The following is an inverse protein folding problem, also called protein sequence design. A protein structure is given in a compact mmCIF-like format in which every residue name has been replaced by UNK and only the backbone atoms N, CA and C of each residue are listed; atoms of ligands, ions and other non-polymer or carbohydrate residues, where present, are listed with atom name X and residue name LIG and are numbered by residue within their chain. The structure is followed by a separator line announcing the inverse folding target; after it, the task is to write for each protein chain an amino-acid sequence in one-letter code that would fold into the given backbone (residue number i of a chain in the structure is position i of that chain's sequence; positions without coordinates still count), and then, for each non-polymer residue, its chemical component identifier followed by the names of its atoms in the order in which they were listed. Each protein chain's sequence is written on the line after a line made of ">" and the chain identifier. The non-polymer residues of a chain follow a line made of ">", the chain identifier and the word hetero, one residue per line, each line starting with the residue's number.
data_IF_891651979502
#
_entry.id   IF_891651979502
#
_cell.length_a   1.000
_cell.length_b   1.000
_cell.length_c   1.000
_cell.angle_alpha   90.00
_cell.angle_beta   90.00
_cell.angle_gamma   90.00
#
_symmetry.space_group_name_H-M   'P 1'
#
loop_
_entity.id
_entity.type
_entity.pdbx_description
1 polymer ?
#
# COMPACT_ATOMS: atom_id res chain seq x y z
N UNK A 1 -15.25 -1.87 -22.74
CA UNK A 1 -14.87 -3.72 -22.05
C UNK A 1 -13.55 -2.95 -21.42
N UNK A 2 -13.42 -3.74 -19.78
CA UNK A 2 -12.48 -3.36 -18.66
C UNK A 2 -11.27 -3.70 -19.26
N UNK A 3 -10.19 -2.69 -19.55
CA UNK A 3 -8.89 -2.90 -19.60
C UNK A 3 -7.93 -3.81 -18.50
N UNK A 4 -7.43 -4.94 -19.23
CA UNK A 4 -6.72 -5.75 -18.57
C UNK A 4 -5.34 -5.41 -18.39
N UNK A 5 -5.24 -5.51 -16.95
CA UNK A 5 -3.56 -4.48 -16.56
C UNK A 5 -2.58 -5.30 -16.80
N UNK A 6 -3.18 -6.91 -17.33
CA UNK A 6 -2.17 -7.63 -18.25
C UNK A 6 -1.17 -7.04 -19.68
N UNK A 7 -2.66 -6.29 -20.03
CA UNK A 7 -2.06 -5.30 -21.74
C UNK A 7 -1.61 -4.52 -21.01
N UNK A 8 -1.20 -3.56 -20.05
CA UNK A 8 -0.99 -2.66 -19.79
C UNK A 8 0.55 -2.78 -19.05
N UNK A 9 1.10 -4.72 -19.08
CA UNK A 9 2.38 -4.65 -18.46
C UNK A 9 2.39 -5.19 -17.09
N UNK A 10 1.46 -4.89 -16.56
CA UNK A 10 1.46 -4.54 -14.71
C UNK A 10 2.04 -6.36 -14.43
N UNK A 11 2.39 -6.64 -13.01
CA UNK A 11 1.84 -7.73 -12.45
C UNK A 11 1.10 -7.53 -11.49
N UNK A 12 0.84 -9.15 -11.33
CA UNK A 12 -0.42 -9.32 -9.61
C UNK A 12 0.51 -9.16 -8.60
N UNK A 13 0.16 -8.79 -7.43
CA UNK A 13 1.22 -8.52 -6.03
C UNK A 13 1.19 -9.78 -5.62
N UNK A 14 0.39 -10.76 -5.90
CA UNK A 14 0.11 -12.24 -5.21
C UNK A 14 1.48 -12.33 -5.53
N UNK A 15 1.85 -12.67 -7.01
CA UNK A 15 3.52 -13.24 -6.90
C UNK A 15 4.73 -12.50 -6.35
N UNK A 16 4.31 -11.46 -6.41
CA UNK A 16 5.27 -10.49 -5.89
C UNK A 16 5.37 -10.86 -4.14
N UNK A 17 4.31 -11.17 -3.83
CA UNK A 17 4.35 -11.04 -1.84
C UNK A 17 5.07 -12.58 -1.64
N UNK A 18 4.17 -13.58 -2.66
CA UNK A 18 4.97 -14.83 -2.80
C UNK A 18 6.27 -14.70 -2.01
N UNK A 19 7.08 -14.25 -3.42
CA UNK A 19 8.55 -14.24 -3.45
C UNK A 19 9.11 -13.20 -2.54
N UNK A 20 8.08 -12.27 -2.20
CA UNK A 20 8.56 -11.90 -0.98
C UNK A 20 9.26 -12.15 0.56
N UNK A 21 7.58 -13.35 0.67
CA UNK A 21 7.40 -13.91 1.87
C UNK A 21 8.69 -15.03 1.55
N UNK A 22 9.12 -15.98 0.47
CA UNK A 22 10.35 -17.05 0.55
C UNK A 22 11.82 -16.33 1.17
N UNK A 23 11.67 -15.10 0.46
CA UNK A 23 13.28 -14.62 0.22
C UNK A 23 13.24 -13.47 1.47
N UNK A 24 12.45 -13.54 2.25
CA UNK A 24 12.03 -12.89 3.56
C UNK A 24 12.17 -11.41 3.48
N UNK A 25 12.10 -10.44 2.27
CA UNK A 25 12.05 -9.15 1.92
C UNK A 25 10.56 -8.69 2.08
N UNK A 26 10.74 -7.42 1.75
CA UNK A 26 9.47 -6.51 1.76
C UNK A 26 9.09 -6.06 0.27
N UNK A 27 7.74 -5.86 -0.11
CA UNK A 27 7.79 -5.00 -1.67
C UNK A 27 7.61 -3.75 -1.61
N UNK A 28 8.83 -2.68 -2.08
CA UNK A 28 7.90 -1.50 -1.61
C UNK A 28 6.62 -1.23 -2.53
N UNK A 29 5.94 -0.17 -1.45
CA UNK A 29 5.17 0.62 -2.14
C UNK A 29 5.56 2.31 -2.33
N UNK A 30 4.80 2.38 -3.20
CA UNK A 30 5.38 3.99 -3.48
C UNK A 30 3.98 4.65 -4.00
N UNK A 31 3.46 6.03 -3.35
CA UNK A 31 2.25 6.36 -3.68
C UNK A 31 2.58 7.36 -5.21
N UNK A 32 2.63 7.93 -5.76
CA UNK A 32 2.78 8.99 -6.96
C UNK A 32 1.30 9.61 -7.24
N UNK A 33 1.46 11.23 -7.36
CA UNK A 33 0.78 12.14 -7.94
C UNK A 33 0.86 13.42 -8.95
N UNK A 34 2.18 12.56 -9.92
CA UNK A 34 2.09 13.31 -10.67
C UNK A 34 3.46 11.91 -11.80
N UNK A 35 3.85 12.88 -12.59
CA UNK A 35 4.62 12.22 -13.81
C UNK A 35 6.12 12.34 -13.37
N UNK A 36 6.82 12.93 -12.54
CA UNK A 36 8.15 13.40 -12.01
C UNK A 36 8.26 12.12 -10.75
N UNK A 37 7.34 11.61 -9.78
CA UNK A 37 7.29 11.12 -9.08
C UNK A 37 7.54 9.63 -9.60
N UNK A 38 6.91 9.09 -10.34
CA UNK A 38 6.48 7.99 -11.17
C UNK A 38 7.94 7.46 -12.03
N UNK A 39 8.50 8.86 -12.53
CA UNK A 39 10.08 8.56 -12.93
C UNK A 39 10.85 8.12 -12.58
N UNK A 40 11.04 9.09 -10.78
CA UNK A 40 11.94 8.58 -9.82
C UNK A 40 11.97 7.34 -9.05
N UNK A 41 10.48 7.00 -9.02
CA UNK A 41 10.27 5.48 -8.49
C UNK A 41 10.89 4.29 -9.46
N UNK A 42 10.33 4.52 -10.68
CA UNK A 42 10.86 3.57 -11.87
C UNK A 42 12.38 3.57 -12.24
N UNK A 43 12.62 4.77 -12.21
CA UNK A 43 14.25 4.58 -12.28
C UNK A 43 14.87 3.84 -11.00
N UNK A 44 14.63 4.17 -9.38
CA UNK A 44 15.27 3.71 -8.59
C UNK A 44 15.11 2.16 -8.68
N UNK A 45 14.08 2.16 -8.58
CA UNK A 45 13.22 0.52 -8.96
C UNK A 45 14.03 -0.72 -10.08
N UNK A 46 13.98 0.37 -10.65
CA UNK A 46 14.79 -0.44 -12.09
C UNK A 46 16.80 -0.82 -11.67
N UNK A 47 17.27 0.49 -11.18
CA UNK A 47 18.82 0.60 -11.12
C UNK A 47 19.10 -0.60 -9.58
N UNK A 48 17.95 -0.31 -8.59
CA UNK A 48 18.06 -1.49 -7.58
C UNK A 48 17.57 -2.81 -7.84
N UNK A 49 16.88 -3.31 -9.09
CA UNK A 49 16.25 -4.54 -9.19
C UNK A 49 15.47 -5.27 -8.41
N UNK A 50 14.61 -3.49 -7.55
CA UNK A 50 13.32 -4.42 -6.78
C UNK A 50 12.31 -4.35 -7.70
N UNK A 51 11.13 -5.09 -7.26
CA UNK A 51 9.64 -5.44 -7.70
C UNK A 51 9.29 -3.95 -6.98
N UNK A 52 8.31 -3.41 -7.41
CA UNK A 52 7.33 -2.33 -7.06
C UNK A 52 5.81 -1.94 -7.36
N UNK A 53 5.60 -2.00 -6.05
CA UNK A 53 3.62 -1.27 -6.11
C UNK A 53 3.87 -0.13 -6.32
N UNK A 54 3.46 0.49 -7.56
CA UNK A 54 2.96 1.78 -7.38
C UNK A 54 1.37 2.18 -6.72
N UNK A 55 1.33 3.10 -6.09
CA UNK A 55 -0.15 3.07 -5.21
C UNK A 55 -0.60 3.91 -5.66
N UNK A 56 -1.96 4.27 -6.15
CA UNK A 56 -2.77 5.87 -6.51
C UNK A 56 -3.89 5.63 -5.29
N UNK A 57 -4.22 7.15 -4.01
CA UNK A 57 -5.07 7.31 -3.90
C UNK A 57 -6.01 7.76 -4.35
N UNK A 58 -7.37 7.59 -3.93
CA UNK A 58 -8.50 8.38 -4.24
C UNK A 58 -8.31 10.06 -4.94
N UNK A 59 -7.27 10.83 -3.80
CA UNK A 59 -6.78 12.37 -4.32
C UNK A 59 -6.15 12.09 -5.33
N UNK A 60 -5.37 11.30 -5.78
CA UNK A 60 -3.90 11.34 -6.53
C UNK A 60 -4.99 11.29 -8.07
N UNK A 61 -5.95 10.21 -7.89
CA UNK A 61 -6.79 9.61 -8.90
C UNK A 61 -7.68 10.70 -9.74
N UNK A 62 -7.87 11.46 -8.86
CA UNK A 62 -9.02 12.46 -9.28
C UNK A 62 -8.39 13.53 -9.58
N UNK A 63 -6.89 14.14 -9.65
CA UNK A 63 -6.24 15.18 -9.41
C UNK A 63 -5.81 14.78 -11.12
N UNK A 64 -5.41 13.29 -11.55
CA UNK A 64 -4.81 12.92 -12.68
C UNK A 64 -5.46 12.55 -13.72
N UNK A 65 -6.43 12.45 -13.13
CA UNK A 65 -7.99 11.64 -13.94
C UNK A 65 -7.49 10.60 -14.66
N UNK A 66 -8.57 9.44 -14.45
CA UNK A 66 -8.48 7.97 -14.19
C UNK A 66 -8.19 7.82 -16.01
N UNK A 67 -8.18 8.48 -17.12
CA UNK A 67 -7.70 7.53 -18.31
C UNK A 67 -6.23 8.13 -18.85
N UNK A 68 -5.86 9.23 -18.46
CA UNK A 68 -4.32 9.61 -17.72
C UNK A 68 -3.70 8.88 -17.33
N UNK A 69 -3.98 8.69 -15.85
CA UNK A 69 -3.56 7.93 -14.97
C UNK A 69 -3.19 5.89 -15.82
N UNK A 70 -4.13 5.91 -16.17
CA UNK A 70 -3.91 4.36 -16.96
C UNK A 70 -2.38 4.13 -18.18
N UNK A 71 -2.66 5.67 -19.15
CA UNK A 71 -1.82 5.74 -19.96
C UNK A 71 -0.14 6.13 -18.86
N UNK A 72 -0.36 6.96 -17.60
CA UNK A 72 1.02 7.25 -17.21
C UNK A 72 1.31 5.72 -16.76
N UNK A 73 0.78 5.12 -16.07
CA UNK A 73 0.97 3.77 -15.17
C UNK A 73 1.81 3.07 -16.82
N UNK A 74 1.02 2.72 -17.92
CA UNK A 74 1.87 1.90 -18.87
C UNK A 74 2.86 2.47 -19.16
N UNK A 75 2.99 3.97 -19.38
CA UNK A 75 4.01 4.51 -20.20
C UNK A 75 5.33 4.27 -18.67
N UNK A 76 4.90 4.17 -17.73
CA UNK A 76 6.07 3.77 -16.66
C UNK A 76 6.75 2.28 -16.68
N UNK A 77 5.43 1.14 -17.19
CA UNK A 77 6.01 -0.18 -17.40
C UNK A 77 7.30 -0.10 -18.40
N UNK A 78 6.73 0.80 -19.68
CA UNK A 78 7.50 1.11 -20.75
C UNK A 78 8.52 1.45 -20.43
N UNK A 79 9.15 2.35 -20.00
CA UNK A 79 9.91 3.04 -18.99
C UNK A 79 11.44 1.84 -18.29
N UNK A 80 10.29 1.32 -17.30
CA UNK A 80 10.79 0.01 -16.99
C UNK A 80 11.88 -0.54 -17.92
N UNK A 81 10.97 -0.89 -19.13
CA UNK A 81 11.33 -2.33 -20.02
C UNK A 81 12.61 -1.63 -20.96
N UNK A 82 12.68 -0.56 -20.84
CA UNK A 82 13.75 0.34 -22.04
C UNK A 82 15.16 0.41 -21.09
N UNK A 83 14.80 0.94 -20.00
CA UNK A 83 16.30 0.97 -18.90
C UNK A 83 16.97 -0.40 -18.66
N UNK A 84 15.57 -1.24 -18.48
CA UNK A 84 16.17 -2.81 -17.84
C UNK A 84 16.98 -3.19 -19.22
N UNK A 85 16.93 -2.77 -20.60
CA UNK A 85 17.63 -3.37 -21.33
C UNK A 85 19.11 -2.56 -21.39
N UNK A 86 19.08 -1.39 -21.24
CA UNK A 86 20.30 -0.39 -20.91
C UNK A 86 21.18 -1.07 -19.84
N UNK A 87 20.66 -1.40 -18.86
CA UNK A 87 20.79 -1.66 -17.49
C UNK A 87 21.65 -3.06 -17.74
N UNK A 88 21.29 -3.82 -18.55
CA UNK A 88 21.56 -5.47 -18.69
C UNK A 88 20.92 -6.17 -17.95
N UNK A 89 20.13 -6.01 -17.93
CA UNK A 89 18.73 -6.27 -16.37
C UNK A 89 18.27 -8.17 -17.80
N UNK A 90 18.59 -9.36 -16.92
CA UNK A 90 17.96 -10.15 -17.27
C UNK A 90 16.70 -10.93 -16.95
N UNK A 91 16.21 -9.89 -16.51
CA UNK A 91 14.92 -10.20 -15.91
C UNK A 91 13.87 -8.76 -15.55
N UNK A 92 12.90 -8.89 -16.40
CA UNK A 92 11.48 -7.35 -15.88
C UNK A 92 11.74 -7.42 -14.49
N UNK A 93 11.93 -6.23 -13.77
CA UNK A 93 11.05 -6.22 -12.46
C UNK A 93 9.51 -5.96 -12.92
N UNK A 94 9.04 -6.88 -11.51
CA UNK A 94 7.91 -6.92 -11.24
C UNK A 94 7.22 -5.81 -10.82
N UNK A 95 5.85 -4.83 -11.43
CA UNK A 95 5.62 -3.57 -11.36
C UNK A 95 3.97 -3.65 -11.16
N UNK A 96 3.31 -3.74 -10.05
CA UNK A 96 2.17 -3.50 -9.85
C UNK A 96 1.16 -2.09 -10.04
N UNK A 97 -0.20 -2.18 -10.10
CA UNK A 97 -0.34 -0.76 -9.91
C UNK A 97 -1.76 -1.09 -9.01
N UNK A 98 -1.62 -0.15 -7.96
CA UNK A 98 -2.68 -0.58 -6.94
C UNK A 98 -3.58 0.91 -6.39
N UNK A 99 -4.56 0.60 -5.91
CA UNK A 99 -5.51 1.77 -5.76
C UNK A 99 -5.52 1.69 -3.99
N UNK A 100 -4.66 2.56 -3.48
CA UNK A 100 -4.23 3.21 -1.73
C UNK A 100 -5.97 3.30 -1.31
N UNK A 101 -6.24 2.83 -0.35
CA UNK A 101 -7.36 3.53 0.84
C UNK A 101 -8.83 3.86 -0.24
N UNK A 102 -9.28 2.40 -1.25
CA UNK A 102 -10.30 2.42 -1.45
C UNK A 102 -11.21 2.76 -0.55
N UNK A 103 -12.62 3.78 -0.75
CA UNK A 103 -13.55 3.82 0.04
C UNK A 103 -15.04 3.10 -0.04
N UNK A 104 -15.08 2.87 -1.66
CA UNK A 104 -16.34 2.30 -1.97
C UNK A 104 -16.25 1.16 -2.81
N UNK A 105 -17.23 0.36 -3.31
CA UNK A 105 -16.97 -0.99 -4.25
C UNK A 105 -16.98 0.04 -5.69
N UNK A 106 -17.48 1.22 -5.58
CA UNK A 106 -17.35 1.49 -6.99
C UNK A 106 -16.12 2.39 -7.34
N UNK A 107 -15.72 2.91 -6.66
CA UNK A 107 -14.38 3.39 -6.99
C UNK A 107 -13.61 1.79 -7.17
N UNK A 108 -13.06 0.99 -6.05
CA UNK A 108 -12.36 -0.36 -6.64
C UNK A 108 -12.40 -1.04 -8.00
N UNK A 109 -14.15 -0.90 -8.25
CA UNK A 109 -14.69 -1.31 -9.55
C UNK A 109 -14.02 0.05 -10.35
N UNK A 110 -13.82 0.76 -10.50
CA UNK A 110 -13.65 1.85 -11.51
C UNK A 110 -12.22 1.09 -11.53
N UNK A 111 -11.16 0.99 -10.64
CA UNK A 111 -9.67 1.07 -10.60
C UNK A 111 -9.51 -0.66 -11.00
N UNK A 112 -10.20 -1.34 -11.08
CA UNK A 112 -9.88 -3.07 -11.80
C UNK A 112 -10.30 -2.83 -13.52
N UNK A 113 -11.48 -1.84 -13.57
CA UNK A 113 -11.92 -1.74 -15.20
C UNK A 113 -11.16 -1.10 -16.04
N UNK A 114 -10.04 -0.04 -15.49
CA UNK A 114 -9.07 1.01 -15.95
C UNK A 114 -7.93 0.11 -15.68
N UNK A 115 -7.53 -1.25 -15.90
CA UNK A 115 -5.99 -2.20 -15.70
C UNK A 115 -5.64 -2.31 -14.23
N UNK A 116 -6.15 -1.77 -13.20
CA UNK A 116 -5.28 -1.50 -11.84
C UNK A 116 -4.59 -3.38 -11.54
N UNK A 117 -3.87 -3.77 -10.82
CA UNK A 117 -3.68 -5.19 -10.84
C UNK A 117 -3.47 -5.66 -9.40
N UNK A 118 -4.01 -4.92 -8.34
CA UNK A 118 -4.45 -4.58 -7.05
C UNK A 118 -5.16 -3.42 -7.02
N UNK A 119 -6.31 -3.74 -6.04
CA UNK A 119 -7.10 -2.73 -4.86
C UNK A 119 -7.05 -2.92 -3.82
N UNK A 120 -7.02 -1.84 -3.13
CA UNK A 120 -7.62 -1.93 -1.32
C UNK A 120 -9.21 -1.31 -0.79
N UNK A 121 -9.57 -2.19 -0.83
CA UNK A 121 -11.01 -1.26 -0.13
C UNK A 121 -10.59 -1.28 1.78
N UNK A 122 -10.66 -0.04 2.16
CA UNK A 122 -10.77 0.31 3.30
C UNK A 122 -12.28 0.54 3.98
N UNK A 123 -12.72 -0.47 4.55
CA UNK A 123 -13.91 -0.52 5.19
C UNK A 123 -13.59 -0.69 6.78
N UNK A 124 -12.00 -0.06 7.14
CA UNK A 124 -11.88 -0.36 8.71
C UNK A 124 -12.56 0.42 9.96
N UNK A 125 -13.14 1.56 9.21
CA UNK A 125 -13.94 2.83 10.05
C UNK A 125 -15.83 2.51 10.30
N UNK A 126 -15.86 1.38 9.03
CA UNK A 126 -16.82 0.54 9.73
C UNK A 126 -17.13 -0.62 10.56
N UNK A 127 -18.41 -0.75 11.12
CA UNK A 127 -18.41 -2.52 12.14
C UNK A 127 -17.57 -3.41 11.14
N UNK A 128 -16.88 -4.26 12.10
CA UNK A 128 -16.33 -5.30 11.87
C UNK A 128 -17.16 -6.21 10.53
N UNK A 129 -18.22 -6.31 10.82
CA UNK A 129 -19.20 -7.17 9.77
C UNK A 129 -20.05 -6.33 8.72
N UNK A 130 -19.50 -5.64 8.65
CA UNK A 130 -19.98 -4.58 7.29
C UNK A 130 -18.53 -4.08 6.49
N UNK A 131 -17.52 -4.20 7.20
CA UNK A 131 -16.05 -4.24 6.73
C UNK A 131 -16.12 -5.95 5.95
N UNK A 132 -16.40 -6.89 6.40
CA UNK A 132 -16.41 -7.90 5.71
C UNK A 132 -17.31 -8.27 4.87
N UNK A 133 -18.61 -7.27 4.93
CA UNK A 133 -19.56 -7.38 3.54
C UNK A 133 -18.59 -7.01 2.22
N UNK A 134 -18.50 -5.71 2.76
CA UNK A 134 -17.82 -4.80 1.72
C UNK A 134 -16.59 -5.34 1.20
N UNK A 135 -15.53 -5.61 1.85
CA UNK A 135 -14.28 -6.22 1.24
C UNK A 135 -15.12 -7.54 0.32
N UNK A 136 -15.47 -8.52 0.62
CA UNK A 136 -15.86 -9.53 0.20
C UNK A 136 -16.11 -9.32 -1.08
N UNK A 137 -17.14 -8.64 -1.32
CA UNK A 137 -18.15 -8.26 -2.08
C UNK A 137 -16.83 -7.61 -3.47
N UNK A 138 -15.95 -6.41 -3.16
CA UNK A 138 -14.55 -6.49 -3.58
C UNK A 138 -14.17 -7.51 -4.19
N UNK A 139 -13.67 -7.91 -3.58
CA UNK A 139 -12.91 -9.33 -3.40
C UNK A 139 -13.25 -10.14 -4.89
N UNK A 140 -14.64 -10.60 -4.84
CA UNK A 140 -15.77 -11.55 -5.33
C UNK A 140 -16.06 -10.66 -6.96
N UNK A 141 -15.37 -9.27 -6.93
CA UNK A 141 -15.33 -8.53 -8.38
C UNK A 141 -14.13 -9.42 -9.03
N UNK A 142 -13.07 -8.56 -8.27
CA UNK A 142 -11.59 -8.12 -8.47
C UNK A 142 -11.05 -9.83 -9.18
N UNK A 143 -11.33 -10.54 -8.58
CA UNK A 143 -11.09 -11.84 -8.60
C UNK A 143 -11.89 -12.76 -10.37
N UNK A 144 -12.70 -12.11 -10.79
CA UNK A 144 -12.99 -12.52 -12.25
C UNK A 144 -12.25 -11.80 -13.17
N UNK A 145 -11.29 -11.16 -12.47
CA UNK A 145 -10.30 -10.57 -13.62
C UNK A 145 -8.84 -10.69 -13.57
N UNK A 146 -8.53 -11.61 -12.46
CA UNK A 146 -7.37 -11.98 -11.44
C UNK A 146 -6.71 -10.95 -11.16
N UNK A 147 -7.08 -10.13 -10.46
CA UNK A 147 -7.00 -8.12 -9.66
C UNK A 147 -7.08 -8.90 -7.92
N UNK A 148 -5.85 -8.57 -7.23
CA UNK A 148 -5.90 -9.00 -5.88
C UNK A 148 -6.37 -8.16 -4.67
N UNK A 149 -6.94 -8.21 -4.11
CA UNK A 149 -7.81 -7.38 -2.82
C UNK A 149 -6.82 -7.48 -1.73
N UNK A 150 -6.05 -6.07 -0.93
CA UNK A 150 -5.79 -5.91 0.08
C UNK A 150 -7.07 -5.37 0.73
N UNK A 151 -7.39 -5.94 1.82
CA UNK A 151 -8.46 -5.34 3.17
C UNK A 151 -7.66 -4.41 3.99
N UNK A 152 -8.15 -4.12 5.25
CA UNK A 152 -7.60 -3.41 6.21
C UNK A 152 -8.50 -3.78 7.61
N UNK A 153 -7.56 -4.19 8.44
CA UNK A 153 -8.11 -4.17 9.92
C UNK A 153 -7.80 -3.16 11.33
N UNK A 154 -8.16 -2.91 11.92
CA UNK A 154 -7.72 -1.65 13.60
C UNK A 154 -7.92 -0.70 11.97
N UNK A 155 -7.56 0.59 12.95
CA UNK A 155 -7.69 1.89 12.74
C UNK A 155 -6.27 2.50 12.93
N UNK A 156 -5.59 3.30 11.74
CA UNK A 156 -4.67 4.09 11.84
C UNK A 156 -5.11 5.60 12.53
N UNK A 157 -4.47 6.25 13.49
CA UNK A 157 -4.52 7.59 14.08
C UNK A 157 -3.59 8.51 12.92
N UNK A 158 -4.04 9.55 12.39
CA UNK A 158 -3.58 10.17 11.30
C UNK A 158 -4.64 11.53 10.69
N UNK A 159 -3.89 12.02 9.54
CA UNK A 159 -4.78 12.65 8.50
C UNK A 159 -4.03 12.00 7.27
N UNK A 160 -4.97 12.04 6.42
CA UNK A 160 -4.97 10.63 4.58
C UNK A 160 -6.03 11.26 4.04
N UNK A 161 -5.59 12.20 3.35
CA UNK A 161 -6.36 12.13 1.95
C UNK A 161 -7.54 12.49 1.99
N UNK A 162 -7.94 13.71 3.13
CA UNK A 162 -9.46 14.08 3.78
C UNK A 162 -9.72 13.15 4.85
N UNK A 163 -9.55 12.06 5.21
CA UNK A 163 -10.17 11.31 6.06
C UNK A 163 -9.11 11.15 7.48
N UNK A 164 -9.84 11.76 8.74
CA UNK A 164 -9.04 12.13 9.84
C UNK A 164 -9.36 10.93 11.06
N UNK A 165 -8.62 10.23 11.48
CA UNK A 165 -9.16 9.35 12.75
C UNK A 165 -8.71 9.82 14.10
N UNK A 166 -9.29 10.31 15.04
CA UNK A 166 -9.14 10.87 16.10
C UNK A 166 -8.56 9.97 17.52
N UNK A 167 -8.99 8.55 17.04
CA UNK A 167 -8.50 7.09 17.38
C UNK A 167 -7.81 6.19 17.22
N UNK A 168 -6.95 5.82 17.45
CA UNK A 168 -6.05 4.62 16.95
C UNK A 168 -6.62 3.42 17.81
N UNK A 169 -6.96 2.38 17.15
CA UNK A 169 -7.15 1.27 17.55
C UNK A 169 -6.65 -0.26 16.82
N UNK A 170 -5.38 -0.50 17.57
CA UNK A 170 -4.78 -1.78 17.07
C UNK A 170 -5.44 -3.35 16.26
N UNK A 171 -5.00 -3.93 15.34
CA UNK A 171 -5.39 -4.64 14.65
C UNK A 171 -5.45 -5.67 16.19
N UNK A 172 -6.68 -6.78 16.19
CA UNK A 172 -6.90 -7.39 16.87
C UNK A 172 -6.57 -9.07 16.59
N UNK A 173 -5.85 -9.85 16.72
CA UNK A 173 -5.07 -11.03 16.29
C UNK A 173 -6.32 -12.07 16.32
N UNK A 174 -6.90 -12.45 17.01
CA UNK A 174 -8.40 -13.38 16.87
C UNK A 174 -9.01 -12.75 16.16
N UNK A 175 -9.32 -11.70 15.37
CA UNK A 175 -10.59 -11.34 14.21
C UNK A 175 -9.79 -11.47 13.01
N UNK A 176 -8.61 -11.54 12.96
CA UNK A 176 -7.88 -11.54 11.79
C UNK A 176 -7.69 -12.58 10.87
N UNK A 177 -8.02 -14.23 11.33
CA UNK A 177 -8.06 -15.55 10.66
C UNK A 177 -9.58 -15.30 10.07
N UNK A 178 -10.47 -14.99 10.92
CA UNK A 178 -11.85 -15.29 10.49
C UNK A 178 -12.49 -14.10 8.98
N UNK A 179 -11.58 -12.88 9.70
CA UNK A 179 -11.47 -11.72 8.44
C UNK A 179 -11.08 -12.10 7.05
N UNK A 180 -9.82 -12.75 7.04
CA UNK A 180 -9.73 -12.92 6.01
C UNK A 180 -10.26 -14.54 5.53
N UNK A 181 -10.45 -15.47 5.93
CA UNK A 181 -11.13 -16.64 5.71
C UNK A 181 -12.79 -16.14 4.60
N UNK A 182 -13.32 -15.25 5.75
CA UNK A 182 -14.61 -14.98 5.17
C UNK A 182 -14.52 -13.84 4.03
N UNK A 183 -13.59 -12.92 3.77
CA UNK A 183 -13.65 -11.97 2.70
C UNK A 183 -12.54 -12.71 1.21
N UNK A 184 -11.78 -13.14 1.36
CA UNK A 184 -11.07 -14.33 0.52
C UNK A 184 -10.03 -13.39 -0.02
N UNK A 185 -9.61 -11.80 1.11
CA UNK A 185 -8.40 -10.96 0.70
C UNK A 185 -7.20 -11.69 0.52
N UNK A 186 -6.23 -11.18 -0.43
CA UNK A 186 -5.07 -11.68 -0.68
C UNK A 186 -3.69 -11.11 0.29
N UNK A 187 -4.70 -9.95 0.55
CA UNK A 187 -3.41 -8.97 1.73
C UNK A 187 -3.92 -8.50 2.77
N UNK A 188 -3.48 -8.01 3.69
CA UNK A 188 -3.77 -7.26 4.94
C UNK A 188 -3.37 -6.42 5.56
N UNK A 189 -3.85 -5.59 5.51
CA UNK A 189 -3.01 -4.02 6.60
C UNK A 189 -3.36 -4.37 7.48
N UNK A 190 -2.43 -3.98 8.65
CA UNK A 190 -2.52 -4.45 10.01
C UNK A 190 -2.41 -2.88 10.77
N UNK A 191 -2.94 -2.45 11.55
CA UNK A 191 -2.92 -1.45 12.28
C UNK A 191 -1.93 -1.80 13.76
N UNK A 192 -0.44 -2.03 13.85
CA UNK A 192 0.29 -2.05 15.25
C UNK A 192 0.91 -0.38 15.49
N UNK A 193 0.44 0.34 15.54
CA UNK A 193 0.77 1.79 15.42
C UNK A 193 1.77 2.70 15.17
N UNK A 194 1.36 2.63 13.76
CA UNK A 194 2.00 2.93 12.43
C UNK A 194 0.88 4.52 12.61
N UNK A 195 1.16 5.58 11.66
CA UNK A 195 0.68 6.71 11.66
C UNK A 195 1.29 7.42 10.27
N UNK A 196 -0.11 7.87 9.69
CA UNK A 196 0.50 8.58 8.24
C UNK A 196 0.24 10.14 8.35
N UNK A 197 0.65 10.87 7.27
CA UNK A 197 0.88 11.94 7.20
C UNK A 197 2.30 12.84 7.54
N UNK A 198 2.42 13.92 8.23
CA UNK A 198 3.91 14.79 8.28
C UNK A 198 3.82 14.98 9.29
N UNK A 199 2.78 15.05 10.34
CA UNK A 199 2.98 15.30 12.02
C UNK A 199 2.00 13.38 12.36
N UNK A 200 2.75 12.48 12.14
CA UNK A 200 2.30 11.11 12.20
C UNK A 200 1.88 11.02 14.15
N UNK A 201 2.52 11.61 14.82
CA UNK A 201 1.96 12.06 16.23
C UNK A 201 2.07 12.75 16.87
N UNK A 202 1.00 13.44 17.37
CA UNK A 202 1.06 14.74 18.66
C UNK A 202 2.01 14.51 19.54
N UNK A 203 2.73 15.84 20.15
CA UNK A 203 3.93 15.59 21.06
C UNK A 203 3.34 15.08 22.41
N UNK A 204 2.43 15.17 22.60
CA UNK A 204 1.42 14.08 23.85
C UNK A 204 1.60 12.83 23.59
N UNK A 205 1.81 12.40 22.85
CA UNK A 205 2.05 10.49 22.29
C UNK A 205 3.67 10.72 22.21
N UNK A 206 4.28 11.23 22.34
CA UNK A 206 5.91 10.86 22.30
C UNK A 206 6.26 10.94 23.48
N UNK A 207 7.38 10.73 23.77
CA UNK A 207 8.68 10.64 24.70
C UNK A 207 9.47 11.50 24.33
N UNK A 208 10.80 11.83 25.19
CA UNK A 208 11.71 12.36 24.73
C UNK A 208 13.09 11.70 25.24
N UNK A 209 13.98 11.42 24.06
CA UNK A 209 15.27 10.70 24.55
C UNK A 209 16.16 11.71 25.09
N UNK A 210 17.59 11.61 25.73
CA UNK A 210 18.80 12.41 26.12
C UNK A 210 18.74 12.91 25.39
N UNK A 211 18.68 13.73 23.88
CA UNK A 211 18.88 14.43 23.15
C UNK A 211 17.68 15.61 23.08
N UNK A 212 16.58 15.17 24.20
CA UNK A 212 15.42 15.98 23.74
C UNK A 212 14.56 15.96 22.64
N UNK A 213 14.74 15.17 21.77
CA UNK A 213 14.07 14.52 20.59
C UNK A 213 12.72 13.61 20.96
N UNK A 214 11.57 14.42 20.23
CA UNK A 214 10.88 13.65 20.36
C UNK A 214 10.35 12.04 19.54
N UNK A 215 10.26 10.87 20.80
CA UNK A 215 10.11 9.50 20.05
C UNK A 215 9.03 8.90 20.37
N UNK A 216 8.37 8.66 18.94
CA UNK A 216 6.99 7.68 18.95
C UNK A 216 6.94 6.69 20.03
N UNK A 217 5.24 6.41 20.21
CA UNK A 217 5.10 4.83 20.52
C UNK A 217 6.07 4.14 19.75
N UNK A 218 6.66 2.75 20.38
CA UNK A 218 7.29 1.65 19.86
C UNK A 218 5.91 1.22 19.00
N UNK A 219 6.04 0.33 18.08
CA UNK A 219 5.62 -0.57 17.02
C UNK A 219 4.99 -1.74 17.98
N UNK A 220 3.67 -2.34 18.17
CA UNK A 220 3.61 -3.44 18.30
C UNK A 220 3.41 -4.63 17.95
N UNK A 221 5.04 -5.11 17.57
CA UNK A 221 5.46 -6.35 16.99
C UNK A 221 5.03 -7.47 17.33
N UNK A 222 4.82 -7.68 18.83
CA UNK A 222 3.70 -8.63 19.39
C UNK A 222 2.59 -9.09 18.68
N UNK A 223 1.46 -7.92 18.16
CA UNK A 223 0.26 -8.29 17.34
C UNK A 223 0.65 -8.75 15.81
N UNK A 224 1.99 -8.25 15.14
CA UNK A 224 2.49 -8.91 14.03
C UNK A 224 2.75 -10.51 14.52
N UNK A 225 3.54 -11.29 15.60
CA UNK A 225 3.75 -11.99 15.52
C UNK A 225 2.83 -13.16 16.08
N UNK A 226 1.45 -12.75 16.95
CA UNK A 226 0.61 -13.69 17.17
C UNK A 226 -0.56 -13.38 15.61
N UNK A 227 -0.54 -12.58 14.88
CA UNK A 227 -1.24 -12.67 13.51
C UNK A 227 -0.23 -13.91 12.67
N UNK A 228 0.78 -13.60 12.64
CA UNK A 228 1.72 -14.54 11.49
C UNK A 228 1.68 -15.99 12.27
N UNK A 229 1.13 -16.48 13.52
CA UNK A 229 0.73 -17.74 14.12
C UNK A 229 -0.08 -18.17 13.34
N UNK A 230 -1.10 -17.43 12.96
CA UNK A 230 -2.27 -17.69 13.12
C UNK A 230 -2.85 -17.86 11.35
N UNK A 231 -2.17 -17.25 10.63
CA UNK A 231 -2.28 -16.95 9.08
C UNK A 231 -0.83 -17.22 8.39
N UNK A 232 -0.42 -18.19 8.90
CA UNK A 232 1.17 -18.39 8.44
C UNK A 232 1.41 -18.29 7.16
N UNK A 233 2.08 -17.68 6.45
CA UNK A 233 2.74 -17.31 4.79
C UNK A 233 1.51 -16.54 4.40
N UNK A 234 0.58 -15.98 5.11
CA UNK A 234 -0.23 -15.07 4.27
C UNK A 234 0.49 -13.49 4.80
N UNK A 235 0.22 -12.55 3.16
CA UNK A 235 1.14 -11.48 3.13
C UNK A 235 0.24 -10.27 3.68
N UNK A 236 1.27 -10.04 4.69
CA UNK A 236 0.81 -8.86 5.66
C UNK A 236 1.51 -7.15 4.92
N UNK A 237 0.39 -6.22 5.50
CA UNK A 237 0.93 -4.79 4.64
C UNK A 237 0.86 -4.15 6.23
N UNK A 238 1.88 -2.61 5.96
CA UNK A 238 2.31 -2.32 6.77
C UNK A 238 2.43 -0.47 6.56
N UNK A 239 1.02 0.14 6.90
CA UNK A 239 0.77 1.27 6.29
C UNK A 239 1.43 2.64 7.12
N UNK A 240 1.45 3.62 7.05
CA UNK A 240 2.39 4.48 7.85
C UNK A 240 3.86 4.81 8.34
N UNK A 241 4.21 3.46 7.12
CA UNK A 241 5.74 3.19 7.56
C UNK A 241 6.71 3.99 6.95
N UNK A 242 6.20 5.60 7.02
CA UNK A 242 7.67 6.66 5.70
C UNK A 242 8.13 6.81 7.19
N UNK A 243 9.73 7.09 7.30
CA UNK A 243 10.62 7.45 8.35
C UNK A 243 11.45 8.59 7.73
N UNK A 244 11.44 9.78 7.69
CA UNK A 244 12.38 10.68 7.10
C UNK A 244 13.71 10.40 8.25
N UNK A 245 15.04 10.45 7.63
CA UNK A 245 16.23 10.39 8.55
C UNK A 245 16.43 11.73 9.29
N UNK A 246 16.21 11.84 10.36
CA UNK A 246 16.10 12.88 11.57
C UNK A 246 17.33 13.88 11.36
N UNK A 247 18.54 13.47 10.53
CA UNK A 247 19.59 14.03 9.81
C UNK A 247 18.78 15.05 8.83
N UNK A 248 18.10 14.34 8.35
CA UNK A 248 17.73 15.13 6.58
C UNK A 248 16.49 16.30 7.28
N UNK A 249 15.83 15.83 8.37
CA UNK A 249 15.12 16.64 9.08
C UNK A 249 15.31 18.16 9.63
N UNK A 250 16.54 17.72 10.12
CA UNK A 250 17.46 18.57 11.08
C UNK A 250 17.95 19.30 9.64
N UNK A 251 18.87 18.65 8.85
CA UNK A 251 19.03 19.77 7.64
C UNK A 251 18.65 20.45 6.94
N UNK A 252 16.88 20.32 6.77
CA UNK A 252 15.78 20.86 5.90
C UNK A 252 15.53 21.95 6.75
N UNK A 253 15.36 21.37 8.15
CA UNK A 253 15.22 22.66 9.26
C UNK A 253 15.60 23.70 9.16
N UNK A 254 17.30 23.44 9.19
CA UNK A 254 18.24 24.46 9.47
C UNK A 254 18.62 25.18 8.40
N UNK A 255 18.33 24.72 7.08
CA UNK A 255 19.13 25.21 5.74
C UNK A 255 17.71 25.78 4.55
N UNK A 256 16.29 25.67 5.46
CA UNK A 256 15.22 25.07 4.35
C UNK A 256 15.17 24.30 3.00
#
# INVERSE_FOLDING_TARGET
>A
MAVSYKELGFANTKDMFQKAFEGKWAVPAYNFNNMEQIQAIITACVETRSPVILQVSSGARKYADQTLLQYMGQGAVQMARVMEKVFGCNQPIPIALHLDHGDTFDLCKSCIEHGFSSVMIDGSHHSYEKNVELTKQVVEYAHKYDVTVEGELGVLAGVEDDVSAEESHYTKPEEVFDFVKRTGVDSLAISIGTSHGANKFKPEQCTRNEKGILVPPPLRFDILEEIEKKILGFSIVLHGSSSVPQEAVATINQFG
#
